data_IF_885203114383
#
_entry.id   IF_885203114383
#
_cell.length_a   1.000
_cell.length_b   1.000
_cell.length_c   1.000
_cell.angle_alpha   90.00
_cell.angle_beta   90.00
_cell.angle_gamma   90.00
#
_symmetry.space_group_name_H-M   'P 1'
#
loop_
_entity.id
_entity.type
_entity.pdbx_description
1 polymer ?
#
# COMPACT_ATOMS: atom_id res chain seq x y z
N UNK A 1 -7.52 32.10 3.92
CA UNK A 1 -8.03 31.68 2.69
C UNK A 1 -6.92 30.95 2.06
N UNK A 2 -7.59 29.08 1.63
CA UNK A 2 -6.71 28.10 1.13
C UNK A 2 -5.56 28.42 0.39
N UNK A 3 -4.31 28.16 0.91
CA UNK A 3 -2.82 28.01 0.01
C UNK A 3 -2.41 27.44 -0.38
N UNK A 4 -2.42 25.64 0.66
CA UNK A 4 -1.47 25.17 0.67
C UNK A 4 -1.82 23.60 -0.12
N UNK A 5 -0.97 22.70 -0.39
CA UNK A 5 -1.23 21.55 -1.19
C UNK A 5 -0.55 20.69 -0.31
N UNK A 6 -0.84 19.50 0.04
CA UNK A 6 -0.42 18.47 1.11
C UNK A 6 0.14 17.16 0.37
N UNK A 7 0.77 17.07 -0.48
CA UNK A 7 1.26 15.27 -0.69
C UNK A 7 1.87 14.50 0.60
N UNK A 8 0.97 13.50 0.39
CA UNK A 8 1.25 12.07 1.27
C UNK A 8 1.82 11.21 -0.02
N UNK A 9 3.35 11.11 0.30
CA UNK A 9 4.12 10.07 -0.44
C UNK A 9 4.14 8.84 0.16
N UNK A 10 3.85 7.68 0.05
CA UNK A 10 4.16 6.30 0.51
C UNK A 10 4.74 5.48 -0.67
N UNK A 11 5.95 6.10 -0.54
CA UNK A 11 6.89 4.93 -0.35
C UNK A 11 7.03 3.29 -0.07
N UNK A 12 8.46 2.52 -0.71
CA UNK A 12 8.30 1.41 -0.37
C UNK A 12 9.10 1.05 1.25
N UNK A 13 9.86 2.08 1.19
CA UNK A 13 10.70 2.22 2.71
C UNK A 13 10.44 3.16 3.15
N UNK A 14 9.70 4.10 2.96
CA UNK A 14 9.34 5.45 4.19
C UNK A 14 8.14 5.70 3.55
N UNK A 15 7.76 6.92 4.71
CA UNK A 15 6.41 7.28 4.26
C UNK A 15 7.15 8.87 4.29
N UNK A 16 6.63 9.71 3.21
CA UNK A 16 7.12 11.48 3.71
C UNK A 16 5.46 11.70 3.14
N UNK A 17 5.94 13.45 3.55
CA UNK A 17 4.65 14.14 3.62
C UNK A 17 5.33 15.71 3.25
N UNK A 18 4.89 16.23 2.24
CA UNK A 18 5.36 17.06 1.62
C UNK A 18 4.21 18.42 1.58
N UNK A 19 4.58 19.77 1.36
CA UNK A 19 3.25 20.70 1.76
C UNK A 19 3.89 21.93 0.56
N UNK A 20 3.47 22.28 -0.47
CA UNK A 20 3.52 23.12 -1.56
C UNK A 20 1.94 24.41 -1.62
N UNK A 21 3.03 25.21 -1.62
CA UNK A 21 2.21 26.62 -2.29
C UNK A 21 1.28 26.74 -3.27
N UNK A 22 0.32 27.59 -3.28
CA UNK A 22 0.21 27.68 -5.18
C UNK A 22 1.10 27.91 -6.16
N UNK A 23 2.32 28.37 -5.89
CA UNK A 23 2.88 28.16 -7.05
C UNK A 23 3.99 27.05 -7.07
N UNK A 24 3.39 25.80 -5.98
CA UNK A 24 4.48 24.41 -6.80
C UNK A 24 5.78 25.08 -5.35
N UNK A 25 6.16 25.84 -4.86
CA UNK A 25 7.02 26.00 -3.63
C UNK A 25 7.19 25.01 -2.51
N UNK A 26 8.04 24.21 -2.06
CA UNK A 26 7.90 23.41 -0.86
C UNK A 26 8.22 24.27 0.29
N UNK A 27 7.45 24.32 0.77
CA UNK A 27 7.17 25.02 2.13
C UNK A 27 8.14 23.78 3.47
N UNK A 28 7.24 22.99 3.32
CA UNK A 28 7.86 21.79 4.65
C UNK A 28 7.99 20.51 3.71
N UNK A 29 8.92 19.76 4.75
CA UNK A 29 9.02 18.42 4.26
C UNK A 29 9.05 17.40 5.62
N UNK A 30 8.26 16.04 5.60
CA UNK A 30 8.90 15.36 7.26
C UNK A 30 8.64 13.97 6.24
N UNK A 31 9.97 13.01 6.70
CA UNK A 31 9.82 11.71 6.08
C UNK A 31 10.44 10.85 6.94
N UNK A 32 9.98 9.62 7.30
CA UNK A 32 10.09 8.20 8.34
C UNK A 32 9.97 7.34 7.45
N UNK A 33 11.11 6.27 7.94
CA UNK A 33 11.35 4.76 7.28
C UNK A 33 10.95 4.15 8.37
N UNK A 34 10.19 3.08 7.61
CA UNK A 34 9.59 2.12 8.36
C UNK A 34 10.21 0.58 8.21
N UNK A 35 9.63 -0.18 9.30
CA UNK A 35 10.38 -1.60 9.05
C UNK A 35 10.00 -2.67 7.95
N UNK A 36 10.99 -3.02 7.32
CA UNK A 36 10.91 -4.39 5.97
C UNK A 36 11.27 -5.70 6.90
N UNK A 37 10.33 -6.79 6.06
CA UNK A 37 9.84 -7.70 7.32
C UNK A 37 10.15 -9.04 6.06
N UNK A 38 11.45 -9.29 6.06
CA UNK A 38 11.89 -10.54 5.26
C UNK A 38 11.84 -11.79 5.83
N UNK A 39 10.51 -12.38 5.99
CA UNK A 39 10.12 -13.87 6.49
C UNK A 39 10.63 -14.79 6.09
N UNK A 40 11.40 -15.23 4.67
CA UNK A 40 11.84 -16.04 4.09
C UNK A 40 12.66 -15.60 2.78
N UNK A 41 13.42 -16.26 2.47
CA UNK A 41 13.68 -15.76 0.95
C UNK A 41 12.62 -15.39 0.21
N UNK A 42 12.93 -14.47 -0.22
CA UNK A 42 12.09 -13.68 -1.31
C UNK A 42 10.57 -13.59 -0.89
N UNK A 43 10.10 -13.57 0.23
CA UNK A 43 9.24 -12.72 0.80
C UNK A 43 9.54 -11.49 1.22
N UNK A 44 8.68 -10.58 0.88
CA UNK A 44 8.46 -9.24 1.56
C UNK A 44 7.61 -8.61 1.91
N UNK A 45 7.47 -8.44 3.48
CA UNK A 45 6.12 -7.74 4.00
C UNK A 45 6.26 -6.87 4.74
N UNK A 46 5.55 -5.82 5.00
CA UNK A 46 4.95 -4.61 5.61
C UNK A 46 4.11 -4.66 6.99
N UNK A 47 4.09 -3.98 8.05
CA UNK A 47 3.28 -3.84 8.91
C UNK A 47 2.29 -2.53 8.14
N UNK A 48 1.03 -2.81 8.07
CA UNK A 48 -0.26 -1.79 7.69
C UNK A 48 -0.07 -1.03 8.52
N UNK A 49 -0.56 -1.05 9.82
CA UNK A 49 -0.16 -0.42 10.78
C UNK A 49 0.72 0.88 10.91
N UNK A 50 2.02 0.10 10.94
CA UNK A 50 3.28 0.88 11.54
C UNK A 50 3.17 1.97 9.49
N UNK A 51 2.80 1.32 8.76
CA UNK A 51 2.63 2.29 7.40
C UNK A 51 1.51 3.39 8.00
N UNK A 52 0.86 3.55 8.57
CA UNK A 52 -0.49 4.46 8.94
C UNK A 52 -0.15 4.80 9.63
N UNK A 53 0.97 4.32 10.97
CA UNK A 53 1.01 5.25 11.88
C UNK A 53 2.14 6.24 11.33
N UNK A 54 3.47 6.06 10.46
CA UNK A 54 4.16 6.79 10.18
C UNK A 54 3.99 7.71 9.21
N UNK A 55 2.97 7.34 8.49
CA UNK A 55 2.44 8.63 7.28
C UNK A 55 1.58 9.37 8.01
N UNK A 56 1.09 9.17 9.39
CA UNK A 56 0.17 9.99 10.29
C UNK A 56 0.96 11.11 10.49
N UNK A 57 2.26 10.51 11.32
CA UNK A 57 3.54 10.94 12.12
C UNK A 57 4.15 11.88 10.88
N UNK A 58 4.70 11.86 9.71
CA UNK A 58 4.89 12.16 9.03
C UNK A 58 4.25 13.32 8.54
N UNK A 59 3.39 13.47 8.26
CA UNK A 59 1.93 14.46 7.84
C UNK A 59 1.90 15.53 9.22
N UNK A 60 1.17 15.00 10.29
CA UNK A 60 1.48 16.06 11.63
C UNK A 60 2.80 17.05 11.97
N UNK A 61 3.88 16.69 11.61
CA UNK A 61 5.05 16.74 11.89
C UNK A 61 5.49 17.65 10.36
N UNK A 62 4.85 17.58 9.20
CA UNK A 62 5.37 18.90 8.02
C UNK A 62 4.43 19.97 8.60
N UNK A 63 3.08 19.33 8.62
CA UNK A 63 2.43 20.52 9.37
C UNK A 63 2.48 21.46 10.32
N UNK A 64 2.91 21.03 11.34
CA UNK A 64 3.61 21.42 12.49
C UNK A 64 4.92 22.46 12.32
N UNK A 65 6.14 21.52 11.62
CA UNK A 65 7.04 22.85 11.09
C UNK A 65 7.04 23.41 9.92
N UNK A 66 5.89 23.68 9.54
CA UNK A 66 5.51 24.41 8.58
C UNK A 66 4.83 26.15 9.23
N UNK A 67 4.45 25.73 10.27
CA UNK A 67 3.98 26.77 11.31
C UNK A 67 2.61 27.18 10.32
N UNK A 68 2.04 26.18 8.91
CA UNK A 68 0.92 26.44 8.59
C UNK A 68 -0.31 26.24 9.52
N UNK A 69 -1.50 27.33 8.85
CA UNK A 69 -2.81 25.92 9.86
C UNK A 69 -3.13 24.93 8.89
N UNK A 70 -4.04 24.01 9.60
CA UNK A 70 -4.50 23.01 9.18
C UNK A 70 -5.57 23.70 7.24
N UNK A 71 -6.50 24.84 8.55
CA UNK A 71 -7.96 25.29 7.43
C UNK A 71 -6.86 25.78 6.24
N UNK A 72 -5.75 26.34 6.22
CA UNK A 72 -5.34 26.72 4.85
C UNK A 72 -5.06 25.99 4.33
N UNK A 73 -4.74 24.41 4.26
CA UNK A 73 -4.80 23.12 3.57
C UNK A 73 -5.93 22.99 2.01
N UNK A 74 -5.83 23.43 0.88
CA UNK A 74 -6.48 23.44 -0.40
C UNK A 74 -6.93 21.82 -0.36
N UNK A 75 -6.19 21.09 -0.66
CA UNK A 75 -6.31 19.53 -0.87
C UNK A 75 -5.45 18.85 -0.71
N UNK A 76 -5.51 17.54 -0.09
CA UNK A 76 -4.50 16.49 0.23
C UNK A 76 -4.34 15.78 -1.38
N UNK A 77 -2.72 15.32 -1.88
CA UNK A 77 -2.67 14.23 -2.85
C UNK A 77 -2.07 12.98 -2.03
N UNK A 78 -2.58 11.96 -2.84
CA UNK A 78 -1.95 10.58 -1.90
C UNK A 78 -1.14 10.21 -3.25
N UNK A 79 0.08 9.16 -2.96
CA UNK A 79 0.34 8.33 -3.87
C UNK A 79 0.46 6.87 -3.10
N UNK A 80 0.52 5.91 -3.60
CA UNK A 80 0.97 4.70 -2.92
C UNK A 80 1.94 4.18 -3.28
N UNK A 81 1.75 2.24 -2.25
CA UNK A 81 2.67 1.62 -2.31
C UNK A 81 2.26 0.81 -3.97
N UNK A 82 1.67 1.46 -5.41
CA UNK A 82 1.29 0.07 -5.85
C UNK A 82 1.73 -1.54 -6.44
N UNK A 83 0.22 -2.32 -6.24
CA UNK A 83 0.69 -3.69 -5.91
C UNK A 83 0.91 -3.98 -4.53
N UNK A 84 1.45 -3.02 -3.60
CA UNK A 84 1.48 -4.10 -2.42
C UNK A 84 0.26 -4.18 -1.70
N UNK A 85 -0.22 -5.40 -1.03
CA UNK A 85 -1.66 -5.90 -0.89
C UNK A 85 -2.06 -5.99 0.32
N UNK A 86 -2.50 -5.19 0.90
CA UNK A 86 -3.66 -5.55 1.81
C UNK A 86 -4.55 -5.70 2.00
N UNK A 87 -5.15 -6.72 2.87
CA UNK A 87 -6.62 -7.36 3.53
C UNK A 87 -6.82 -6.86 5.06
N UNK A 88 -8.29 -6.01 4.95
CA UNK A 88 -8.66 -5.92 6.37
C UNK A 88 -10.10 -6.28 6.93
N UNK A 89 -10.31 -6.93 8.05
CA UNK A 89 -11.81 -6.63 8.23
C UNK A 89 -12.33 -5.64 8.55
N UNK A 90 -13.75 -5.91 7.67
CA UNK A 90 -14.09 -3.82 7.68
C UNK A 90 -15.00 -3.36 8.80
N UNK A 91 -14.88 -4.02 9.28
CA UNK A 91 -15.69 -3.53 11.28
C UNK A 91 -14.65 -3.52 11.67
N UNK A 92 -13.67 -3.51 12.21
CA UNK A 92 -12.47 -3.40 13.14
C UNK A 92 -11.55 -2.41 12.26
N UNK A 93 -11.50 -2.51 11.04
CA UNK A 93 -10.52 -1.97 10.39
C UNK A 93 -8.74 -2.24 10.46
N UNK A 94 -8.84 -3.34 11.05
CA UNK A 94 -7.69 -4.30 11.54
C UNK A 94 -7.05 -5.00 10.39
N UNK A 95 -5.72 -5.17 9.79
CA UNK A 95 -5.36 -5.90 9.12
C UNK A 95 -5.61 -7.57 9.19
N UNK A 96 -5.31 -8.37 8.12
CA UNK A 96 -5.75 -9.87 9.00
C UNK A 96 -4.58 -10.56 8.52
N UNK A 97 -3.28 -9.65 8.12
CA UNK A 97 -2.04 -10.22 7.35
C UNK A 97 -1.26 -8.97 6.88
N UNK A 98 0.29 -9.23 7.42
CA UNK A 98 1.36 -7.94 6.78
C UNK A 98 0.64 -8.06 5.48
N UNK A 99 0.78 -6.42 4.99
CA UNK A 99 0.89 -5.71 3.86
C UNK A 99 2.06 -7.22 2.58
N UNK A 100 1.52 -8.08 1.80
CA UNK A 100 2.34 -8.39 0.92
C UNK A 100 2.89 -7.29 -0.37
N UNK A 101 4.22 -7.14 -0.17
CA UNK A 101 4.63 -5.98 -0.75
C UNK A 101 4.94 -6.48 -2.14
N UNK A 102 5.07 -5.19 -3.34
CA UNK A 102 5.31 -5.70 -4.97
C UNK A 102 6.42 -6.75 -5.14
N UNK A 103 6.99 -6.24 -4.55
CA UNK A 103 8.38 -6.95 -4.88
C UNK A 103 8.64 -8.89 -4.17
N UNK A 104 6.91 -8.83 -3.51
CA UNK A 104 7.49 -10.63 -2.76
C UNK A 104 7.39 -11.63 -4.25
N UNK A 105 8.02 -12.17 -3.97
CA UNK A 105 7.78 -13.60 -4.88
C UNK A 105 7.65 -14.88 -4.36
N UNK A 106 6.76 -14.96 -3.32
CA UNK A 106 5.77 -16.00 -2.87
C UNK A 106 4.70 -16.64 -3.67
N UNK A 107 4.29 -16.18 -4.41
CA UNK A 107 3.14 -15.96 -5.22
C UNK A 107 3.90 -16.95 -6.49
N UNK A 108 4.73 -17.21 -6.82
CA UNK A 108 5.77 -17.41 -8.38
C UNK A 108 4.91 -18.52 -8.67
N UNK A 109 4.97 -19.84 -7.89
CA UNK A 109 4.86 -21.25 -8.35
C UNK A 109 3.25 -21.15 -8.64
N UNK A 110 2.09 -20.27 -8.02
CA UNK A 110 0.90 -19.75 -8.67
C UNK A 110 0.87 -18.98 -10.21
N UNK A 111 1.92 -18.36 -10.59
CA UNK A 111 2.04 -17.84 -11.61
C UNK A 111 2.08 -18.74 -12.67
N UNK A 112 3.31 -19.41 -12.21
CA UNK A 112 3.70 -20.68 -13.31
C UNK A 112 2.71 -21.68 -13.67
N UNK A 113 1.78 -21.88 -12.36
CA UNK A 113 0.63 -22.90 -12.30
C UNK A 113 -0.48 -22.47 -13.66
N UNK A 114 -0.56 -20.81 -13.32
CA UNK A 114 -1.60 -20.76 -14.43
C UNK A 114 -0.95 -20.29 -15.98
N UNK A 115 0.15 -20.33 -16.01
CA UNK A 115 1.14 -20.33 -16.96
C UNK A 115 0.75 -21.53 -17.89
N UNK A 116 1.24 -22.65 -16.85
CA UNK A 116 1.19 -23.92 -17.85
C UNK A 116 -0.61 -24.27 -18.43
N UNK A 117 -1.20 -23.87 -17.51
CA UNK A 117 -2.82 -23.34 -17.63
C UNK A 117 -3.01 -23.09 -19.25
N UNK A 118 -2.00 -22.12 -19.76
CA UNK A 118 -2.47 -21.67 -20.70
C UNK A 118 -3.13 -20.13 -20.55
N UNK A 119 -3.53 -19.69 -19.26
CA UNK A 119 -4.00 -18.81 -19.16
C UNK A 119 -3.45 -17.41 -19.31
N UNK A 120 -2.20 -17.20 -19.60
CA UNK A 120 -1.63 -15.64 -19.65
C UNK A 120 -2.28 -14.96 -20.87
N UNK A 121 -2.74 -15.49 -22.01
CA UNK A 121 -3.50 -14.80 -22.60
C UNK A 121 -4.20 -14.21 -22.18
N UNK A 122 -5.14 -14.96 -21.50
CA UNK A 122 -6.48 -14.93 -21.25
C UNK A 122 -6.45 -13.33 -20.19
N UNK A 123 -5.57 -13.20 -19.48
CA UNK A 123 -5.53 -12.92 -18.06
C UNK A 123 -4.76 -11.08 -19.05
N UNK A 124 -3.71 -11.31 -19.78
CA UNK A 124 -3.29 -10.08 -20.83
C UNK A 124 -4.70 -9.29 -21.70
N UNK A 125 -5.18 -9.94 -21.96
CA UNK A 125 -6.65 -9.62 -23.14
C UNK A 125 -7.30 -9.01 -21.96
N UNK A 126 -7.75 -9.38 -20.87
CA UNK A 126 -9.47 -8.99 -20.11
C UNK A 126 -8.18 -7.73 -19.01
N UNK A 127 -7.06 -7.57 -18.86
CA UNK A 127 -6.56 -6.78 -17.58
C UNK A 127 -5.43 -5.84 -18.54
N UNK A 128 -4.34 -6.55 -19.18
CA UNK A 128 -3.97 -5.75 -19.91
C UNK A 128 -2.40 -6.10 -19.30
N UNK A 129 -2.12 -6.77 -18.31
CA UNK A 129 -1.46 -7.10 -17.57
C UNK A 129 -0.36 -8.51 -17.84
N UNK A 130 0.76 -8.44 -17.33
CA UNK A 130 1.68 -10.04 -17.33
C UNK A 130 0.95 -10.77 -16.42
N UNK A 131 1.58 -11.86 -16.62
CA UNK A 131 1.21 -13.31 -15.50
C UNK A 131 2.42 -13.05 -14.36
N UNK A 132 2.28 -12.18 -13.84
CA UNK A 132 3.57 -12.09 -12.44
C UNK A 132 3.44 -12.31 -11.33
N UNK A 133 3.79 -12.59 -10.28
CA UNK A 133 3.55 -11.91 -8.82
C UNK A 133 3.93 -10.79 -8.00
N UNK A 134 4.34 -9.78 -9.35
CA UNK A 134 4.15 -8.29 -8.93
C UNK A 134 2.94 -7.91 -8.70
N UNK A 135 1.89 -8.70 -9.34
CA UNK A 135 0.45 -7.85 -9.68
C UNK A 135 -0.41 -8.63 -7.94
N UNK A 136 -1.45 -7.49 -7.84
CA UNK A 136 -2.24 -7.66 -6.11
C UNK A 136 -3.17 -9.15 -6.46
N UNK A 137 -3.30 -9.51 -7.58
CA UNK A 137 -4.80 -10.72 -7.55
C UNK A 137 -3.92 -11.88 -6.66
N UNK A 138 -2.46 -12.56 -7.01
CA UNK A 138 -2.14 -13.76 -6.63
C UNK A 138 -2.07 -12.91 -5.28
N UNK A 139 -1.47 -12.36 -4.99
CA UNK A 139 -1.47 -12.31 -3.06
C UNK A 139 -2.76 -12.19 -2.51
N UNK A 140 -3.13 -11.70 -2.85
CA UNK A 140 -5.13 -11.68 -2.20
C UNK A 140 -5.62 -13.29 -2.20
N UNK A 141 -5.52 -14.09 -3.29
CA UNK A 141 -5.40 -15.61 -3.45
C UNK A 141 -4.15 -15.98 -2.31
N UNK A 142 -3.03 -15.54 -2.27
CA UNK A 142 -2.42 -16.34 -1.12
C UNK A 142 -2.91 -16.02 0.31
N UNK A 143 -3.54 -14.81 0.84
CA UNK A 143 -3.86 -14.42 1.97
C UNK A 143 -5.38 -15.33 2.21
N UNK A 144 -5.93 -15.19 1.00
CA UNK A 144 -7.19 -16.22 1.63
C UNK A 144 -7.22 -17.59 1.57
N UNK A 145 -6.10 -18.27 0.73
CA UNK A 145 -5.95 -19.38 0.73
C UNK A 145 -4.44 -19.83 2.32
N UNK A 146 -3.83 -18.92 3.14
CA UNK A 146 -2.82 -19.15 3.82
C UNK A 146 -3.30 -18.54 5.09
N UNK A 147 -4.31 -17.71 5.07
CA UNK A 147 -4.44 -17.02 6.25
C UNK A 147 -5.99 -17.20 7.04
N UNK A 148 -6.11 -18.36 8.10
CA UNK A 148 -6.63 -18.78 8.64
C UNK A 148 -8.81 -18.10 8.87
N UNK A 149 -9.26 -18.59 8.63
CA UNK A 149 -10.10 -18.19 8.43
C UNK A 149 -10.88 -16.29 7.72
N UNK A 150 -9.89 -16.58 6.60
CA UNK A 150 -9.70 -14.98 5.72
C UNK A 150 -10.74 -15.39 4.38
N UNK A 151 -10.67 -16.68 3.92
CA UNK A 151 -11.36 -16.70 2.91
C UNK A 151 -13.39 -17.04 3.51
N UNK A 152 -13.26 -17.04 4.83
CA UNK A 152 -14.57 -17.47 5.02
C UNK A 152 -15.60 -16.20 5.14
N UNK A 153 -14.33 -15.42 6.00
CA UNK A 153 -14.80 -13.89 6.22
C UNK A 153 -14.49 -13.17 4.88
N UNK A 154 -14.19 -13.45 4.18
CA UNK A 154 -14.13 -12.62 2.96
C UNK A 154 -15.51 -13.17 1.48
N UNK A 155 -16.23 -14.39 1.48
CA UNK A 155 -16.85 -14.64 0.97
C UNK A 155 -18.24 -14.48 2.26
N UNK A 156 -17.87 -14.19 3.43
CA UNK A 156 -19.16 -13.53 4.17
C UNK A 156 -18.95 -11.70 4.14
N UNK A 157 -18.39 -11.33 3.18
CA UNK A 157 -18.22 -10.05 3.22
C UNK A 157 -17.65 -9.38 4.42
N UNK A 158 -16.55 -9.79 5.19
CA UNK A 158 -16.19 -9.12 6.26
C UNK A 158 -15.03 -8.52 5.95
N UNK A 159 -14.59 -9.07 5.08
CA UNK A 159 -12.70 -8.26 4.40
C UNK A 159 -12.97 -7.76 3.01
#
# INVERSE_FOLDING_TARGET
MKKYILSLDQGTTSSRCVIFDTHGRLIAKSQREFTQIFPRTGWVEHDPEEILNTQLYVMKEAIHTSGISPEEISGIGITNQRETTVVWDRRTGKPVYNAIVWQCRRTADLCEELECRGLEQFIKTRTGLILDPYFSASKIKWILDNVEGARRDAEAGRL
#
